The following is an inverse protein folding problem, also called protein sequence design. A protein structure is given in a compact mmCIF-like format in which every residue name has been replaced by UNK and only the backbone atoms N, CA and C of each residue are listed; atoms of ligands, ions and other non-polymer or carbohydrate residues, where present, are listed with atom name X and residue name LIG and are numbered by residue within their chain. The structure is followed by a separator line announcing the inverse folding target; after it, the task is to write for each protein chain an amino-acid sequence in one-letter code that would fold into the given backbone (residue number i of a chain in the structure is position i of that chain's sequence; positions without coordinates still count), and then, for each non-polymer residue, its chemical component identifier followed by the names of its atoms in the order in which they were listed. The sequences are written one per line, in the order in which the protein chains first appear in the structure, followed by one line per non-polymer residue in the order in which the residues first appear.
data_IF_826038327850
#
_entry.id   IF_826038327850
#
_cell.length_a   1.000
_cell.length_b   1.000
_cell.length_c   1.000
_cell.angle_alpha   90.00
_cell.angle_beta   90.00
_cell.angle_gamma   90.00
#
_symmetry.space_group_name_H-M   'P 1'
#
loop_
_entity.id
_entity.type
_entity.pdbx_description
1 polymer ?
#
# COMPACT_ATOMS: atom_id res chain seq x y z
N UNK A 1 87.95 16.54 47.61
CA UNK A 1 86.49 16.95 46.94
C UNK A 1 86.73 18.20 46.11
N UNK A 2 87.74 19.12 46.41
CA UNK A 2 87.78 20.92 45.76
C UNK A 2 88.86 20.15 44.07
N UNK A 3 89.50 19.26 44.08
CA UNK A 3 90.25 18.63 43.44
C UNK A 3 89.54 17.78 42.05
N UNK A 4 88.97 17.15 42.58
CA UNK A 4 87.73 16.28 41.89
C UNK A 4 86.80 17.52 41.20
N UNK A 5 86.63 18.22 41.73
CA UNK A 5 85.52 19.61 41.31
C UNK A 5 86.57 19.67 39.58
N UNK A 6 87.55 20.34 39.77
CA UNK A 6 88.42 20.93 38.97
C UNK A 6 88.83 19.56 37.64
N UNK A 7 89.02 18.21 38.13
CA UNK A 7 88.86 17.48 36.77
C UNK A 7 88.01 17.25 36.32
N UNK A 8 86.78 17.15 36.63
CA UNK A 8 85.52 17.14 36.56
C UNK A 8 85.38 18.14 35.49
N UNK A 9 85.61 19.45 35.37
CA UNK A 9 85.32 20.79 34.87
C UNK A 9 86.36 20.25 33.98
N UNK A 10 87.57 20.00 33.67
CA UNK A 10 88.86 20.04 32.51
C UNK A 10 87.84 18.70 31.46
N UNK A 11 87.73 17.66 32.35
CA UNK A 11 86.87 16.79 31.50
C UNK A 11 85.30 17.05 30.72
N UNK A 12 84.99 17.57 31.27
CA UNK A 12 83.69 18.43 30.67
C UNK A 12 83.95 19.20 29.43
N UNK A 13 85.14 19.92 29.62
CA UNK A 13 85.47 20.87 28.72
C UNK A 13 86.29 20.05 27.65
N UNK A 14 86.84 19.01 27.79
CA UNK A 14 87.22 18.08 26.73
C UNK A 14 85.99 17.33 26.19
N UNK A 15 85.15 16.99 26.60
CA UNK A 15 83.68 16.43 25.81
C UNK A 15 83.40 17.35 25.59
N UNK A 16 83.26 18.52 25.80
CA UNK A 16 82.37 19.34 25.35
C UNK A 16 83.42 20.09 24.10
N UNK A 17 84.28 19.71 23.87
CA UNK A 17 85.28 20.08 22.30
C UNK A 17 85.30 19.08 21.36
N UNK A 18 84.49 17.73 22.20
CA UNK A 18 84.85 16.71 21.12
C UNK A 18 83.32 16.48 19.65
N UNK A 19 84.00 16.77 18.88
CA UNK A 19 83.26 16.96 17.63
C UNK A 19 82.55 15.41 17.46
N UNK A 20 81.12 15.55 17.25
CA UNK A 20 80.79 14.30 16.51
C UNK A 20 80.79 13.85 15.27
N UNK A 21 81.17 12.28 14.85
CA UNK A 21 81.85 12.34 13.73
C UNK A 21 81.28 11.33 12.93
N UNK A 22 79.68 10.99 13.22
CA UNK A 22 78.52 10.72 12.62
C UNK A 22 77.77 11.75 12.34
N UNK A 23 76.96 12.08 11.46
CA UNK A 23 76.32 12.51 10.87
C UNK A 23 75.00 11.81 10.96
N UNK A 24 74.52 12.41 12.28
CA UNK A 24 72.44 12.32 12.33
C UNK A 24 72.01 13.69 12.26
N UNK A 25 71.53 13.94 11.09
CA UNK A 25 70.65 14.93 10.12
C UNK A 25 70.10 13.85 9.43
N UNK A 26 68.90 14.08 9.94
CA UNK A 26 67.49 13.05 9.12
C UNK A 26 67.45 13.00 7.36
N UNK A 27 67.19 12.08 7.04
CA UNK A 27 67.58 12.15 5.81
C UNK A 27 66.58 12.53 5.09
N UNK A 28 67.09 13.59 3.11
CA UNK A 28 66.47 13.89 2.70
C UNK A 28 64.66 13.39 2.53
N UNK A 29 63.61 14.28 2.66
CA UNK A 29 62.34 14.10 2.35
C UNK A 29 62.27 14.01 0.83
N UNK A 30 61.61 12.95 0.19
CA UNK A 30 61.31 13.03 -1.50
C UNK A 30 59.98 13.50 -1.78
N UNK A 31 60.12 14.33 -2.43
CA UNK A 31 58.68 14.72 -3.40
C UNK A 31 57.31 13.58 -3.25
N UNK A 32 58.08 12.59 -4.22
CA UNK A 32 57.12 12.00 -4.47
C UNK A 32 56.96 10.46 -2.98
N UNK A 33 57.25 10.95 -2.07
CA UNK A 33 56.47 10.34 -0.74
C UNK A 33 55.46 10.76 -0.01
N UNK A 34 55.90 12.38 -0.38
CA UNK A 34 54.48 13.25 0.32
C UNK A 34 53.67 13.21 -0.53
N UNK A 35 53.74 13.75 -1.65
CA UNK A 35 52.74 13.57 -2.98
C UNK A 35 52.62 12.30 -3.64
N UNK A 36 52.05 11.37 -3.44
CA UNK A 36 51.38 10.09 -3.87
C UNK A 36 50.33 10.09 -4.74
N UNK A 37 51.12 11.14 -6.08
CA UNK A 37 50.19 11.65 -7.32
C UNK A 37 49.84 10.13 -8.20
N UNK A 38 49.96 8.98 -8.19
CA UNK A 38 49.34 7.91 -8.53
C UNK A 38 48.68 7.32 -7.99
N UNK A 39 48.47 7.50 -6.64
CA UNK A 39 47.60 7.73 -5.55
C UNK A 39 45.99 8.45 -5.56
N UNK A 40 46.60 9.53 -6.05
CA UNK A 40 45.82 10.60 -6.42
C UNK A 40 44.86 10.08 -7.61
N UNK A 41 45.69 10.09 -8.87
CA UNK A 41 45.12 9.86 -10.22
C UNK A 41 44.01 9.06 -10.20
N UNK A 42 44.64 7.17 -9.30
CA UNK A 42 43.47 6.30 -9.28
C UNK A 42 42.32 6.66 -8.53
N UNK A 43 42.33 7.46 -7.57
CA UNK A 43 40.89 8.04 -6.68
C UNK A 43 40.25 8.76 -7.73
N UNK A 44 40.83 9.56 -8.33
CA UNK A 44 40.08 10.78 -10.06
C UNK A 44 39.92 9.72 -10.79
N UNK A 45 40.48 8.77 -11.76
CA UNK A 45 39.95 8.01 -12.80
C UNK A 45 38.63 6.96 -11.68
N UNK A 46 38.90 6.85 -10.30
CA UNK A 46 37.80 6.01 -10.01
C UNK A 46 36.39 6.71 -9.19
N UNK A 47 36.82 8.35 -9.45
CA UNK A 47 35.25 9.09 -8.91
C UNK A 47 35.20 9.11 -10.62
N UNK A 48 35.57 9.49 -11.71
CA UNK A 48 35.06 10.09 -12.89
C UNK A 48 34.45 8.66 -13.07
N UNK A 49 34.91 7.48 -12.98
CA UNK A 49 33.65 5.96 -13.58
C UNK A 49 32.81 5.89 -12.73
N UNK A 50 32.69 6.20 -11.37
CA UNK A 50 31.21 6.27 -10.31
C UNK A 50 30.34 7.44 -10.95
N UNK A 51 30.91 8.50 -11.57
CA UNK A 51 30.11 9.12 -11.77
C UNK A 51 29.54 9.24 -13.29
N UNK A 52 30.16 8.85 -14.52
CA UNK A 52 29.65 7.86 -15.74
C UNK A 52 28.79 7.13 -15.22
N UNK A 53 29.36 6.31 -14.54
CA UNK A 53 27.65 5.23 -14.76
C UNK A 53 26.96 5.64 -13.69
N UNK A 54 26.57 6.46 -12.39
CA UNK A 54 25.82 7.47 -11.95
C UNK A 54 24.72 7.98 -13.53
N UNK A 55 25.66 8.74 -14.30
CA UNK A 55 24.72 9.85 -15.15
C UNK A 55 24.42 8.46 -16.57
N UNK A 56 24.62 7.48 -16.36
CA UNK A 56 24.24 6.34 -16.96
C UNK A 56 22.59 5.28 -16.79
N UNK A 57 22.70 5.68 -15.22
CA UNK A 57 21.51 5.06 -14.20
C UNK A 57 20.68 5.91 -14.32
N UNK A 58 21.05 7.17 -14.18
CA UNK A 58 19.74 8.62 -14.06
C UNK A 58 19.46 8.63 -15.73
N UNK A 59 19.90 8.51 -16.76
CA UNK A 59 19.58 8.58 -18.29
C UNK A 59 18.47 7.44 -17.99
N UNK A 60 18.96 6.27 -18.18
CA UNK A 60 18.11 5.20 -18.02
C UNK A 60 16.60 4.95 -16.92
N UNK A 61 17.23 5.53 -15.84
CA UNK A 61 15.82 5.84 -15.05
C UNK A 61 14.63 6.82 -15.63
N UNK A 62 15.50 7.98 -16.31
CA UNK A 62 14.53 9.25 -16.87
C UNK A 62 14.13 8.19 -17.88
N UNK A 63 14.33 7.65 -18.67
CA UNK A 63 14.08 7.42 -19.94
C UNK A 63 12.79 5.91 -19.93
N UNK A 64 13.44 5.44 -18.09
CA UNK A 64 12.06 4.21 -17.92
C UNK A 64 11.03 5.69 -17.44
N UNK A 65 10.70 6.62 -16.42
CA UNK A 65 10.11 7.15 -16.90
C UNK A 65 9.49 8.02 -17.41
N UNK A 66 9.93 8.66 -18.72
CA UNK A 66 9.36 9.29 -19.92
C UNK A 66 8.62 8.20 -20.39
N UNK A 67 9.37 6.48 -20.95
CA UNK A 67 8.69 6.05 -21.76
C UNK A 67 8.23 5.01 -20.85
N UNK A 68 7.83 4.75 -19.26
CA UNK A 68 6.92 3.45 -19.03
C UNK A 68 5.53 3.88 -19.48
N UNK A 69 5.12 4.17 -20.53
CA UNK A 69 3.58 3.66 -21.46
C UNK A 69 4.32 2.10 -21.80
N UNK A 70 4.06 1.15 -20.93
CA UNK A 70 3.68 -0.25 -21.34
C UNK A 70 3.63 -0.35 -22.53
N UNK A 71 4.36 -0.17 -23.84
CA UNK A 71 4.22 -0.49 -25.14
C UNK A 71 3.56 -2.02 -25.55
N UNK A 72 3.11 -2.68 -24.13
CA UNK A 72 2.78 -3.88 -24.17
C UNK A 72 1.05 -3.55 -24.59
N UNK A 73 0.60 -2.57 -25.32
CA UNK A 73 -0.34 -2.85 -25.97
C UNK A 73 -0.38 -3.62 -27.03
N UNK A 74 0.07 -5.01 -26.85
CA UNK A 74 0.03 -6.08 -27.27
C UNK A 74 -2.12 -6.30 -27.39
N UNK A 75 -1.89 -5.71 -28.75
CA UNK A 75 -4.17 -5.93 -28.31
C UNK A 75 -4.08 -7.34 -28.74
N UNK A 76 -3.85 -8.01 -28.31
CA UNK A 76 -4.09 -9.68 -27.81
C UNK A 76 -5.36 -9.54 -27.27
N UNK A 77 -6.25 -9.59 -27.92
CA UNK A 77 -8.01 -9.91 -27.31
C UNK A 77 -7.64 -11.36 -27.23
N UNK A 78 -7.76 -11.13 -25.72
CA UNK A 78 -7.14 -12.74 -25.66
C UNK A 78 -8.17 -13.62 -25.70
N UNK A 79 -8.13 -14.14 -26.78
CA UNK A 79 -9.37 -14.99 -27.50
C UNK A 79 -10.02 -16.85 -26.24
N UNK A 80 -10.94 -15.87 -25.24
CA UNK A 80 -11.38 -16.90 -24.49
C UNK A 80 -11.87 -18.08 -25.29
N UNK A 81 -10.93 -19.09 -25.08
CA UNK A 81 -11.22 -20.70 -25.57
C UNK A 81 -13.08 -20.66 -26.10
N UNK A 82 -13.38 -20.29 -25.11
CA UNK A 82 -15.07 -20.28 -25.02
C UNK A 82 -15.70 -18.66 -25.77
N UNK A 83 -15.07 -18.33 -25.86
CA UNK A 83 -15.90 -16.59 -26.74
C UNK A 83 -16.68 -17.49 -27.65
N UNK A 84 -16.59 -18.65 -28.66
CA UNK A 84 -17.70 -19.08 -29.56
C UNK A 84 -19.02 -19.69 -28.58
N UNK A 85 -18.66 -20.27 -27.33
CA UNK A 85 -19.56 -20.93 -26.93
C UNK A 85 -20.41 -20.19 -26.22
N UNK A 86 -20.08 -18.74 -25.60
CA UNK A 86 -20.34 -17.72 -25.27
C UNK A 86 -21.17 -17.05 -25.65
N UNK A 87 -20.87 -16.25 -27.26
CA UNK A 87 -21.18 -16.42 -28.26
C UNK A 87 -22.66 -16.92 -28.28
N UNK A 88 -22.62 -17.53 -28.81
CA UNK A 88 -23.58 -19.00 -29.13
C UNK A 88 -25.03 -18.72 -28.31
N UNK A 89 -24.21 -19.46 -26.89
CA UNK A 89 -25.41 -19.11 -25.71
C UNK A 89 -25.69 -17.78 -25.36
N UNK A 90 -25.59 -16.30 -25.74
CA UNK A 90 -25.89 -14.92 -25.24
C UNK A 90 -26.42 -14.66 -26.54
N UNK A 91 -27.02 -15.64 -28.41
CA UNK A 91 -27.27 -15.26 -29.10
C UNK A 91 -28.65 -16.14 -28.78
N UNK A 92 -28.50 -17.61 -28.45
CA UNK A 92 -29.86 -18.02 -28.04
C UNK A 92 -30.43 -17.48 -26.76
N UNK A 93 -30.00 -17.12 -25.63
CA UNK A 93 -30.55 -16.69 -24.87
C UNK A 93 -31.47 -15.39 -25.23
N UNK A 94 -30.65 -14.27 -26.03
CA UNK A 94 -31.55 -13.23 -26.65
C UNK A 94 -32.70 -13.79 -27.79
N UNK A 95 -32.70 -14.69 -28.55
CA UNK A 95 -33.86 -15.11 -29.21
C UNK A 95 -34.76 -15.62 -28.02
N UNK A 96 -34.17 -16.53 -27.27
CA UNK A 96 -35.52 -17.25 -26.48
C UNK A 96 -36.09 -15.98 -25.28
N UNK A 97 -35.07 -14.87 -25.15
CA UNK A 97 -36.10 -13.76 -24.41
C UNK A 97 -36.64 -12.88 -25.75
N UNK A 98 -36.67 -12.77 -26.64
CA UNK A 98 -37.85 -12.39 -27.59
C UNK A 98 -38.48 -12.89 -28.00
N UNK A 99 -38.39 -14.21 -28.04
CA UNK A 99 -39.51 -14.85 -28.19
C UNK A 99 -40.62 -14.74 -27.03
N UNK A 100 -40.32 -14.77 -25.87
CA UNK A 100 -40.99 -14.32 -24.52
C UNK A 100 -41.60 -13.36 -24.27
N UNK A 101 -40.31 -12.10 -25.15
CA UNK A 101 -41.01 -10.83 -25.16
C UNK A 101 -42.72 -10.77 -25.82
N UNK A 102 -42.55 -11.39 -26.96
CA UNK A 102 -43.56 -11.44 -28.18
C UNK A 102 -45.08 -11.94 -27.55
N UNK A 103 -44.42 -13.01 -26.83
CA UNK A 103 -45.15 -13.70 -25.97
C UNK A 103 -46.05 -12.95 -25.06
N UNK A 104 -45.47 -12.36 -24.42
CA UNK A 104 -45.83 -11.24 -23.25
C UNK A 104 -46.92 -10.23 -23.91
N UNK A 105 -45.88 -9.81 -24.96
CA UNK A 105 -46.96 -8.33 -25.42
C UNK A 105 -48.08 -9.14 -26.51
N UNK A 106 -48.55 -10.05 -27.13
CA UNK A 106 -49.27 -10.71 -28.00
C UNK A 106 -50.36 -11.31 -26.74
N UNK A 107 -50.23 -11.37 -25.63
CA UNK A 107 -51.39 -12.07 -24.74
C UNK A 107 -52.13 -11.19 -24.24
N UNK A 108 -53.46 -11.24 -24.35
CA UNK A 108 -54.52 -10.39 -23.92
C UNK A 108 -54.54 -10.50 -22.50
N UNK A 109 -54.65 -9.07 -21.93
CA UNK A 109 -55.23 -9.23 -20.46
C UNK A 109 -55.81 -10.19 -19.70
N UNK A 110 -55.52 -11.06 -19.13
CA UNK A 110 -56.48 -11.98 -18.19
C UNK A 110 -57.78 -11.13 -18.18
N UNK A 111 -57.87 -10.16 -17.24
CA UNK A 111 -58.52 -9.32 -16.36
C UNK A 111 -59.33 -8.61 -17.08
N UNK A 112 -60.24 -8.72 -18.01
CA UNK A 112 -61.45 -7.58 -18.51
C UNK A 112 -61.54 -6.87 -17.63
N UNK A 113 -61.58 -5.79 -17.56
CA UNK A 113 -62.61 -4.57 -16.02
C UNK A 113 -63.84 -4.69 -16.91
N UNK A 114 -64.55 -4.77 -18.17
CA UNK A 114 -65.50 -5.22 -18.80
C UNK A 114 -66.33 -5.98 -17.70
N UNK A 115 -65.68 -7.18 -17.94
CA UNK A 115 -66.21 -8.77 -17.31
C UNK A 115 -66.46 -8.62 -16.12
N UNK A 116 -64.93 -7.82 -14.93
CA UNK A 116 -65.33 -7.39 -13.68
C UNK A 116 -66.25 -7.26 -13.23
N UNK A 117 -67.17 -5.87 -14.24
CA UNK A 117 -67.64 -4.93 -14.12
C UNK A 117 -69.15 -5.54 -14.19
N UNK A 118 -69.34 -6.45 -15.19
CA UNK A 118 -70.34 -7.49 -15.21
C UNK A 118 -70.58 -8.41 -14.24
N UNK A 119 -69.34 -8.72 -13.98
CA UNK A 119 -69.53 -10.13 -12.69
C UNK A 119 -69.72 -9.14 -11.35
N UNK A 120 -69.44 -8.38 -11.38
CA UNK A 120 -69.70 -7.23 -9.89
C UNK A 120 -71.19 -7.10 -9.72
N UNK A 121 -72.01 -6.28 -11.21
CA UNK A 121 -72.90 -5.97 -11.35
C UNK A 121 -74.00 -7.32 -10.72
N UNK A 122 -73.56 -8.11 -11.68
CA UNK A 122 -74.53 -9.74 -11.52
C UNK A 122 -74.45 -10.37 -10.10
N UNK A 123 -73.27 -10.09 -9.39
CA UNK A 123 -73.38 -10.53 -8.06
C UNK A 123 -73.95 -9.05 -7.13
N UNK A 124 -74.09 -8.09 -7.62
CA UNK A 124 -74.91 -7.10 -6.40
C UNK A 124 -76.19 -7.57 -6.78
N UNK A 125 -77.01 -7.63 -8.10
CA UNK A 125 -78.10 -8.42 -8.53
C UNK A 125 -78.61 -9.49 -7.88
N UNK A 126 -77.50 -10.09 -7.46
CA UNK A 126 -78.10 -11.71 -6.61
C UNK A 126 -77.93 -11.62 -5.38
N UNK A 127 -77.06 -10.37 -4.80
CA UNK A 127 -77.44 -10.29 -3.36
C UNK A 127 -78.29 -9.20 -3.30
N UNK A 128 -78.87 -8.47 -3.92
CA UNK A 128 -80.45 -7.77 -4.11
C UNK A 128 -81.39 -8.81 -3.82
N UNK A 129 -81.48 -9.49 -4.77
CA UNK A 129 -82.75 -11.06 -5.11
C UNK A 129 -81.92 -11.99 -3.22
N UNK A 130 -81.03 -12.28 -3.32
CA UNK A 130 -80.76 -12.88 -1.49
C UNK A 130 -81.63 -12.43 -1.08
N UNK A 131 -81.32 -10.86 -0.91
CA UNK A 131 -81.72 -9.95 0.53
C UNK A 131 -83.41 -10.10 0.52
N UNK A 132 -83.86 -9.95 -0.58
CA UNK A 132 -85.24 -9.98 -0.68
C UNK A 132 -86.44 -11.14 -1.00
N UNK A 133 -85.31 -12.54 -0.56
CA UNK A 133 -85.93 -13.79 -0.67
C UNK A 133 -86.45 -14.11 1.31
N UNK A 134 -88.00 -14.35 1.63
CA UNK A 134 -88.29 -14.29 2.11
C UNK A 134 -87.90 -15.77 2.84
N UNK A 135 -87.57 -16.22 3.35
CA UNK A 135 -86.77 -17.83 4.34
C UNK A 135 -87.94 -18.77 4.32
N UNK A 136 -89.38 -17.97 4.37
CA UNK A 136 -90.23 -18.80 4.49
C UNK A 136 -91.10 -19.82 3.19
N UNK A 137 -90.48 -18.72 2.01
CA UNK A 137 -91.19 -19.24 0.78
C UNK A 137 -89.70 -20.19 0.22
N UNK A 138 -88.68 -20.52 0.30
CA UNK A 138 -87.62 -21.32 -0.16
C UNK A 138 -88.33 -22.76 -0.20
N UNK A 139 -88.65 -23.14 -1.27
CA UNK A 139 -88.98 -24.53 -1.80
C UNK A 139 -88.32 -25.42 -2.16
N UNK A 140 -87.57 -26.21 -0.78
CA UNK A 140 -86.87 -27.32 -0.90
C UNK A 140 -86.91 -28.39 -1.96
N UNK A 141 -86.31 -27.60 -3.01
CA UNK A 141 -85.84 -28.76 -4.61
C UNK A 141 -85.54 -29.71 -3.99
N UNK A 142 -85.66 -30.98 -4.39
CA UNK A 142 -85.31 -32.41 -3.79
C UNK A 142 -84.08 -32.44 -4.52
N UNK A 143 -82.96 -32.87 -4.00
CA UNK A 143 -81.87 -32.78 -4.80
C UNK A 143 -81.12 -33.54 -5.53
N UNK A 144 -81.67 -33.09 -6.67
CA UNK A 144 -81.01 -33.80 -7.87
C UNK A 144 -80.11 -34.03 -8.57
N UNK A 145 -79.72 -35.63 -8.37
CA UNK A 145 -78.48 -36.53 -8.65
C UNK A 145 -77.23 -35.41 -8.57
N UNK A 146 -76.40 -36.22 -7.77
CA UNK A 146 -74.75 -35.67 -8.10
C UNK A 146 -74.68 -35.69 -9.52
N UNK A 147 -74.36 -35.02 -10.26
CA UNK A 147 -73.61 -34.25 -11.71
C UNK A 147 -71.91 -35.44 -11.42
N UNK A 148 -71.56 -36.29 -12.03
CA UNK A 148 -70.30 -36.30 -11.82
C UNK A 148 -69.02 -35.12 -11.87
N UNK A 149 -68.39 -35.11 -10.53
CA UNK A 149 -67.15 -34.20 -10.59
C UNK A 149 -66.59 -34.54 -12.03
N UNK A 150 -66.87 -33.30 -12.91
CA UNK A 150 -65.45 -33.52 -13.51
C UNK A 150 -64.13 -33.28 -13.05
N UNK A 151 -63.34 -34.25 -13.65
CA UNK A 151 -62.05 -34.60 -13.11
C UNK A 151 -61.51 -33.29 -13.04
N UNK A 152 -60.93 -32.11 -12.15
CA UNK A 152 -60.38 -31.11 -12.42
C UNK A 152 -59.11 -31.52 -13.20
N UNK A 153 -59.03 -30.89 -14.67
CA UNK A 153 -57.34 -31.38 -15.63
C UNK A 153 -56.75 -30.64 -14.66
N UNK A 154 -55.43 -31.36 -13.70
CA UNK A 154 -54.53 -30.63 -13.53
C UNK A 154 -53.68 -29.22 -14.31
N UNK A 155 -54.45 -28.21 -13.84
CA UNK A 155 -53.62 -27.04 -14.50
C UNK A 155 -52.58 -27.61 -14.96
N UNK A 156 -52.24 -27.25 -16.64
CA UNK A 156 -50.79 -27.40 -17.00
C UNK A 156 -49.63 -26.02 -16.76
N UNK A 157 -48.95 -26.59 -15.73
CA UNK A 157 -48.36 -26.21 -14.92
C UNK A 157 -46.97 -26.27 -15.81
N UNK A 158 -46.65 -25.72 -16.84
CA UNK A 158 -45.65 -26.16 -17.85
C UNK A 158 -44.53 -26.99 -16.97
N UNK A 159 -44.07 -27.51 -17.37
CA UNK A 159 -42.57 -28.25 -17.13
C UNK A 159 -42.06 -28.01 -16.34
N UNK A 160 -41.81 -28.33 -15.21
CA UNK A 160 -40.79 -28.43 -13.72
C UNK A 160 -40.58 -29.78 -13.34
N UNK A 161 -40.24 -30.90 -14.57
CA UNK A 161 -39.93 -31.90 -13.92
C UNK A 161 -38.51 -32.57 -15.48
N UNK A 162 -37.67 -32.03 -15.37
CA UNK A 162 -36.84 -32.56 -15.93
C UNK A 162 -34.97 -31.89 -15.30
N UNK A 163 -34.98 -31.60 -14.55
CA UNK A 163 -33.73 -31.92 -13.56
C UNK A 163 -33.05 -32.64 -12.57
N UNK A 164 -33.93 -33.47 -12.09
CA UNK A 164 -33.64 -34.44 -11.04
C UNK A 164 -32.84 -35.68 -11.20
N UNK A 165 -32.04 -36.18 -12.46
CA UNK A 165 -31.07 -37.10 -12.75
C UNK A 165 -30.05 -36.88 -13.76
N UNK A 166 -29.27 -36.36 -13.02
CA UNK A 166 -27.87 -36.51 -14.50
C UNK A 166 -26.43 -36.77 -12.69
N UNK A 167 -26.20 -38.00 -13.49
CA UNK A 167 -25.02 -39.28 -12.90
C UNK A 167 -23.86 -38.11 -12.85
N UNK A 168 -23.24 -38.55 -11.47
CA UNK A 168 -21.06 -38.17 -11.61
C UNK A 168 -20.87 -37.84 -12.60
N UNK A 169 -20.37 -36.33 -12.61
CA UNK A 169 -19.52 -35.92 -13.75
C UNK A 169 -18.16 -35.91 -12.32
N UNK A 170 -16.86 -36.01 -12.65
CA UNK A 170 -15.85 -36.11 -12.07
C UNK A 170 -15.03 -34.43 -12.29
N UNK A 171 -15.08 -33.92 -11.02
CA UNK A 171 -14.56 -32.30 -11.49
C UNK A 171 -13.33 -32.28 -11.98
N UNK A 172 -13.19 -31.93 -13.42
CA UNK A 172 -12.61 -31.63 -14.07
C UNK A 172 -11.68 -30.17 -13.46
N UNK A 173 -10.40 -29.78 -13.02
CA UNK A 173 -9.74 -29.17 -12.74
C UNK A 173 -9.90 -27.29 -13.28
N UNK A 174 -10.48 -26.61 -12.25
CA UNK A 174 -9.92 -25.46 -12.25
C UNK A 174 -9.43 -24.30 -12.05
N UNK A 175 -8.68 -24.45 -13.04
CA UNK A 175 -7.66 -22.97 -12.76
C UNK A 175 -8.07 -22.07 -12.94
N UNK A 176 -8.73 -21.76 -11.67
CA UNK A 176 -9.20 -20.24 -11.23
C UNK A 176 -7.60 -19.72 -10.46
N UNK A 177 -7.51 -18.60 -10.47
CA UNK A 177 -6.01 -17.60 -10.29
C UNK A 177 -5.57 -18.35 -9.03
N UNK A 178 -4.75 -19.12 -9.30
CA UNK A 178 -3.68 -19.25 -8.01
C UNK A 178 -4.11 -18.25 -6.51
N UNK A 179 -3.70 -17.05 -7.31
CA UNK A 179 -3.86 -16.49 -5.98
C UNK A 179 -5.32 -15.96 -5.09
N UNK A 180 -6.56 -16.49 -6.18
CA UNK A 180 -7.45 -16.26 -5.58
C UNK A 180 -8.14 -17.30 -4.47
N UNK A 181 -7.31 -18.66 -5.15
CA UNK A 181 -7.59 -20.05 -4.72
C UNK A 181 -6.26 -20.29 -3.03
N UNK A 182 -5.78 -18.66 -2.88
CA UNK A 182 -4.98 -18.48 -1.60
C UNK A 182 -5.25 -18.21 -0.76
N UNK A 183 -6.61 -16.65 -1.22
CA UNK A 183 -7.23 -16.66 -0.03
C UNK A 183 -8.17 -17.00 0.95
N UNK A 184 -7.67 -17.84 2.09
CA UNK A 184 -8.47 -18.48 2.96
C UNK A 184 -9.35 -17.34 3.91
N UNK A 185 -10.61 -17.16 3.26
CA UNK A 185 -11.39 -16.53 4.63
C UNK A 185 -11.51 -17.51 6.04
N UNK A 186 -10.69 -16.85 7.01
CA UNK A 186 -10.62 -17.75 8.23
C UNK A 186 -11.78 -17.20 9.24
N UNK A 187 -12.47 -15.99 9.34
CA UNK A 187 -13.44 -15.72 10.62
C UNK A 187 -14.36 -14.10 9.49
N UNK A 188 -15.10 -14.31 9.86
CA UNK A 188 -16.16 -13.35 8.93
C UNK A 188 -17.58 -12.89 10.22
N UNK A 189 -17.52 -12.36 11.24
CA UNK A 189 -18.57 -11.52 12.07
C UNK A 189 -18.53 -10.41 12.10
N UNK A 190 -19.82 -9.78 12.48
CA UNK A 190 -20.13 -8.51 12.99
C UNK A 190 -19.47 -8.12 14.75
N UNK A 191 -18.42 -7.20 14.49
CA UNK A 191 -18.22 -6.72 15.99
C UNK A 191 -18.03 -5.54 15.97
N UNK A 192 -18.54 -4.72 17.15
CA UNK A 192 -18.37 -3.64 18.07
C UNK A 192 -17.01 -3.41 17.99
N UNK A 193 -16.28 -2.44 17.55
CA UNK A 193 -15.13 -1.56 17.47
C UNK A 193 -15.01 -0.56 17.90
N UNK A 194 -14.47 0.60 18.83
CA UNK A 194 -14.59 1.52 19.27
C UNK A 194 -15.83 2.48 18.89
N UNK A 195 -16.88 1.76 19.16
CA UNK A 195 -18.28 2.25 18.97
C UNK A 195 -18.75 2.46 18.13
N UNK A 196 -17.97 1.74 16.87
CA UNK A 196 -18.92 1.11 15.82
C UNK A 196 -19.20 -0.49 15.44
N UNK A 197 -20.16 -0.81 14.90
CA UNK A 197 -20.70 -1.88 14.71
C UNK A 197 -20.41 -1.99 13.30
N UNK A 198 -19.14 -3.14 13.05
CA UNK A 198 -18.44 -3.55 11.71
C UNK A 198 -18.73 -4.92 11.55
N UNK A 199 -18.67 -5.39 10.11
CA UNK A 199 -18.92 -6.54 10.18
C UNK A 199 -17.12 -6.95 9.76
N UNK A 200 -16.37 -7.82 10.37
CA UNK A 200 -14.53 -8.18 10.26
C UNK A 200 -15.09 -9.24 9.63
N UNK A 201 -14.09 -9.25 8.48
CA UNK A 201 -13.51 -10.24 7.88
C UNK A 201 -12.35 -10.55 7.89
N UNK A 202 -11.72 -11.54 7.99
CA UNK A 202 -9.85 -11.90 8.61
C UNK A 202 -9.57 -12.96 7.71
N UNK A 203 -8.83 -12.76 6.66
CA UNK A 203 -8.50 -13.44 4.95
C UNK A 203 -6.57 -13.57 5.37
N UNK A 204 -6.81 -15.08 5.54
CA UNK A 204 -5.05 -15.38 5.52
C UNK A 204 -4.54 -15.86 3.86
N UNK A 205 -3.52 -15.04 3.65
CA UNK A 205 -2.96 -15.03 2.13
C UNK A 205 -2.08 -16.32 2.28
N UNK A 206 -1.89 -17.44 2.59
CA UNK A 206 -0.84 -18.58 2.58
C UNK A 206 0.49 -18.68 1.99
N UNK A 207 0.73 -17.18 0.13
CA UNK A 207 1.24 -17.66 -0.52
C UNK A 207 2.44 -16.26 0.36
N UNK A 208 1.64 -15.05 0.16
CA UNK A 208 2.12 -13.77 0.70
C UNK A 208 2.62 -13.84 2.12
N UNK A 209 1.97 -14.37 3.58
CA UNK A 209 2.05 -15.23 4.81
C UNK A 209 1.83 -13.54 4.86
N UNK A 210 0.39 -13.22 4.74
CA UNK A 210 -0.09 -12.09 5.17
C UNK A 210 -2.11 -12.09 5.47
N UNK A 211 -2.01 -11.73 6.51
CA UNK A 211 -3.12 -11.27 7.35
C UNK A 211 -4.13 -9.79 6.81
N UNK A 212 -5.45 -10.31 6.09
CA UNK A 212 -5.80 -9.24 5.98
C UNK A 212 -6.95 -8.83 6.55
N UNK A 213 -7.19 -7.94 7.12
CA UNK A 213 -8.36 -7.30 8.02
C UNK A 213 -9.11 -6.66 7.07
N UNK A 214 -10.46 -6.77 6.32
CA UNK A 214 -11.77 -5.89 6.01
C UNK A 214 -12.26 -5.89 7.18
N UNK A 215 -12.98 -4.77 7.25
CA UNK A 215 -13.79 -4.12 8.16
C UNK A 215 -15.13 -3.56 7.14
N UNK A 216 -16.28 -3.77 7.16
CA UNK A 216 -17.53 -3.24 6.58
C UNK A 216 -18.10 -2.32 7.78
N UNK A 217 -18.41 -1.13 7.70
CA UNK A 217 -19.18 -0.29 8.50
C UNK A 217 -20.69 -0.26 7.92
N UNK A 218 -21.40 -0.68 8.45
CA UNK A 218 -23.20 -0.81 7.74
C UNK A 218 -23.97 0.45 8.02
N UNK A 219 -23.30 1.12 8.86
CA UNK A 219 -24.04 2.58 8.70
C UNK A 219 -23.50 3.81 7.86
N UNK A 220 -22.50 4.00 7.44
CA UNK A 220 -20.98 4.69 6.34
C UNK A 220 -20.86 4.27 5.62
N UNK A 221 -21.12 2.98 5.01
CA UNK A 221 -20.90 1.69 4.01
C UNK A 221 -19.73 2.20 3.49
N UNK A 222 -18.34 2.23 4.64
CA UNK A 222 -16.84 2.58 4.24
C UNK A 222 -16.43 1.22 4.80
N UNK A 223 -15.44 0.84 3.80
CA UNK A 223 -14.58 -0.39 3.99
C UNK A 223 -13.06 0.06 4.06
N UNK A 224 -12.34 -0.66 5.49
CA UNK A 224 -11.41 -0.29 5.61
C UNK A 224 -10.43 -1.73 5.51
N UNK A 225 -8.90 -1.53 5.51
CA UNK A 225 -8.20 -2.66 4.88
C UNK A 225 -6.90 -2.86 5.97
N UNK A 226 -6.25 -3.64 6.65
CA UNK A 226 -5.38 -3.25 7.21
C UNK A 226 -4.62 -4.99 7.07
N UNK A 227 -3.37 -4.78 6.29
CA UNK A 227 -2.38 -5.90 6.29
C UNK A 227 -1.22 -6.27 7.21
N UNK A 228 -1.31 -7.46 7.06
CA UNK A 228 -0.37 -7.86 8.55
C UNK A 228 0.68 -8.77 7.99
N UNK A 229 2.02 -8.34 8.38
CA UNK A 229 2.32 -9.65 7.74
C UNK A 229 2.34 -10.82 8.84
N UNK A 230 2.50 -12.19 8.76
CA UNK A 230 2.22 -14.17 9.68
C UNK A 230 3.60 -12.99 10.51
N UNK A 231 4.53 -12.75 10.18
CA UNK A 231 5.44 -12.77 11.40
C UNK A 231 5.28 -12.01 12.07
N UNK A 232 4.69 -10.99 12.04
CA UNK A 232 3.92 -9.65 12.76
C UNK A 232 2.84 -10.12 14.02
N UNK A 233 2.40 -10.58 13.09
CA UNK A 233 1.06 -11.55 14.43
C UNK A 233 1.53 -12.78 15.27
N UNK A 234 2.54 -13.81 14.52
CA UNK A 234 3.84 -14.17 15.60
C UNK A 234 4.45 -13.69 16.35
N UNK A 235 4.98 -12.28 16.21
CA UNK A 235 5.04 -11.92 17.38
C UNK A 235 4.05 -11.02 18.53
N UNK A 236 3.01 -11.17 18.17
CA UNK A 236 1.96 -10.59 19.11
C UNK A 236 1.71 -11.67 19.88
N UNK A 237 1.19 -13.23 19.37
CA UNK A 237 0.81 -13.98 19.74
C UNK A 237 1.42 -15.06 20.48
N UNK A 238 1.49 -15.60 21.50
CA UNK A 238 2.64 -16.19 22.30
C UNK A 238 2.35 -17.81 22.33
N UNK A 239 1.20 -18.03 21.64
CA UNK A 239 1.19 -19.49 21.61
C UNK A 239 0.92 -19.83 19.85
N UNK A 240 2.16 -20.79 19.48
CA UNK A 240 2.10 -20.95 18.46
C UNK A 240 1.33 -21.64 17.20
N UNK A 241 0.79 -22.15 18.72
CA UNK A 241 -0.73 -23.57 17.99
C UNK A 241 -1.92 -22.85 17.45
N UNK A 242 -1.75 -21.72 17.82
CA UNK A 242 -2.79 -20.68 16.90
C UNK A 242 -2.58 -20.52 15.62
N UNK A 243 -1.59 -20.55 14.99
CA UNK A 243 -1.29 -20.51 13.72
C UNK A 243 -1.83 -21.73 12.81
N UNK A 244 -2.12 -22.68 13.63
CA UNK A 244 -2.43 -23.94 13.10
C UNK A 244 -3.90 -23.68 12.19
N UNK A 245 -4.49 -24.01 11.18
CA UNK A 245 -5.25 -24.13 10.34
C UNK A 245 -6.76 -24.43 10.79
N UNK A 246 -6.48 -25.45 11.94
CA UNK A 246 -7.44 -26.11 12.89
C UNK A 246 -7.86 -24.78 14.14
N UNK A 247 -7.04 -23.66 14.81
CA UNK A 247 -7.34 -23.06 15.22
C UNK A 247 -7.55 -21.26 14.90
N UNK A 248 -7.88 -21.03 14.01
CA UNK A 248 -8.38 -20.02 13.23
C UNK A 248 -9.42 -19.24 13.31
N UNK A 249 -10.43 -19.66 14.28
CA UNK A 249 -11.56 -19.13 15.14
C UNK A 249 -10.35 -18.35 16.22
N UNK A 250 -10.19 -19.17 17.08
CA UNK A 250 -9.29 -18.88 18.34
C UNK A 250 -8.10 -17.99 17.96
N UNK A 251 -7.39 -18.23 16.84
CA UNK A 251 -6.44 -16.40 16.19
C UNK A 251 -7.18 -15.64 16.03
N UNK A 252 -8.45 -15.56 15.30
CA UNK A 252 -8.97 -14.14 14.91
C UNK A 252 -9.65 -13.76 16.46
N UNK A 253 -10.12 -14.69 17.30
CA UNK A 253 -10.39 -14.04 18.80
C UNK A 253 -9.60 -13.39 19.72
N UNK A 254 -8.43 -13.64 19.40
CA UNK A 254 -7.20 -13.12 19.82
C UNK A 254 -6.87 -11.41 19.19
N UNK A 255 -6.83 -11.65 17.77
CA UNK A 255 -6.54 -10.51 16.85
C UNK A 255 -7.42 -9.73 16.98
N UNK A 256 -8.80 -9.41 16.94
CA UNK A 256 -9.74 -8.99 16.62
C UNK A 256 -10.03 -7.43 17.72
N UNK A 257 -9.56 -8.18 19.69
CA UNK A 257 -9.41 -7.06 20.30
C UNK A 257 -8.07 -5.88 19.85
N UNK A 258 -7.19 -6.00 18.95
CA UNK A 258 -6.27 -5.43 18.80
C UNK A 258 -6.55 -4.02 17.40
N UNK A 259 -7.79 -4.51 17.03
CA UNK A 259 -8.28 -3.57 15.82
C UNK A 259 -8.31 -2.35 16.41
N UNK A 260 -8.57 -1.10 15.94
CA UNK A 260 -8.69 0.37 16.43
C UNK A 260 -9.03 1.13 15.55
N UNK A 261 -9.38 1.74 15.28
CA UNK A 261 -9.99 3.14 14.29
C UNK A 261 -9.37 4.20 14.32
N UNK A 262 -8.00 4.63 14.07
CA UNK A 262 -7.48 6.08 14.21
C UNK A 262 -7.71 7.14 12.97
N UNK A 263 -8.38 7.93 13.10
CA UNK A 263 -8.58 8.79 11.95
C UNK A 263 -9.37 8.42 11.01
N UNK A 264 -10.67 7.65 11.64
CA UNK A 264 -11.28 6.97 10.73
C UNK A 264 -10.96 5.57 9.46
N UNK A 265 -9.35 5.52 10.21
CA UNK A 265 -8.87 4.44 9.19
C UNK A 265 -8.23 2.91 10.18
N UNK A 266 -8.36 2.14 9.62
CA UNK A 266 -8.54 0.81 10.69
C UNK A 266 -6.84 0.79 11.17
N UNK A 267 -6.36 0.61 11.98
CA UNK A 267 -5.10 0.38 12.61
C UNK A 267 -5.11 -0.97 13.28
N UNK A 268 -3.71 -1.70 13.53
CA UNK A 268 -3.37 -2.52 14.25
C UNK A 268 -2.67 -2.60 14.89
N UNK A 269 -2.82 -2.97 16.77
CA UNK A 269 -2.18 -2.57 17.50
C UNK A 269 -1.03 -3.57 17.77
N UNK A 270 0.83 -3.46 17.77
CA UNK A 270 0.83 -4.25 17.43
C UNK A 270 2.34 -4.05 18.28
N UNK A 271 1.85 -3.09 19.90
CA UNK A 271 2.18 -2.97 21.11
C UNK A 271 1.62 -3.31 22.09
N UNK A 272 0.47 -3.83 22.03
CA UNK A 272 -0.17 -4.53 22.96
C UNK A 272 -0.14 -6.14 23.33
N UNK A 273 1.00 -5.62 24.26
CA UNK A 273 1.69 -6.74 24.91
C UNK A 273 0.79 -6.92 26.24
N UNK A 274 -0.71 -8.03 26.22
CA UNK A 274 -1.41 -8.37 26.80
C UNK A 274 -0.05 -10.00 27.59
N UNK A 275 0.74 -10.03 28.19
CA UNK A 275 1.47 -10.76 28.81
C UNK A 275 1.84 -10.17 30.57
N UNK A 276 1.15 -10.58 30.95
CA UNK A 276 2.13 -10.09 32.86
C UNK A 276 2.73 -10.78 32.70
N UNK A 277 3.56 -11.78 31.95
CA UNK A 277 4.91 -12.45 31.49
C UNK A 277 5.88 -11.02 31.33
N UNK A 278 5.48 -10.33 30.29
CA UNK A 278 6.27 -8.73 29.83
C UNK A 278 6.30 -7.81 30.66
N UNK A 279 5.16 -7.61 31.47
CA UNK A 279 5.43 -6.13 32.48
C UNK A 279 6.08 -7.11 33.64
N UNK A 280 6.06 -8.29 34.43
CA UNK A 280 6.66 -8.98 35.25
C UNK A 280 8.36 -9.40 34.76
N UNK A 281 8.71 -9.44 33.40
CA UNK A 281 10.03 -9.33 33.11
C UNK A 281 10.43 -8.13 32.91
N UNK A 282 10.01 -6.82 32.60
CA UNK A 282 10.04 -5.38 32.94
C UNK A 282 10.30 -5.13 34.54
N UNK A 283 9.40 -5.68 35.31
CA UNK A 283 9.09 -5.34 36.70
C UNK A 283 10.86 -5.72 37.17
N UNK A 284 10.99 -7.33 36.74
CA UNK A 284 12.11 -8.03 37.70
C UNK A 284 13.58 -7.41 36.80
N UNK A 285 13.27 -6.53 35.75
CA UNK A 285 14.62 -6.10 34.79
C UNK A 285 14.85 -4.76 35.79
N UNK A 286 13.66 -3.87 35.78
CA UNK A 286 14.01 -2.54 36.91
C UNK A 286 14.17 -2.62 37.54
N UNK A 287 13.71 -3.86 38.96
CA UNK A 287 14.37 -4.32 40.11
C UNK A 287 16.02 -4.51 40.12
N UNK A 288 16.34 -5.38 38.92
CA UNK A 288 17.71 -5.95 38.74
C UNK A 288 18.61 -4.68 38.45
N UNK A 289 18.11 -3.92 37.97
CA UNK A 289 18.50 -2.52 37.60
C UNK A 289 18.74 -1.71 38.89
N UNK A 290 17.60 -1.71 39.76
CA UNK A 290 17.65 -0.75 41.02
C UNK A 290 18.81 -1.45 41.95
N UNK A 291 18.81 -2.86 41.78
CA UNK A 291 19.81 -3.52 42.69
C UNK A 291 21.05 -3.15 42.38
N UNK A 292 21.69 -3.16 40.97
CA UNK A 292 22.74 -2.81 40.67
C UNK A 292 22.88 -1.00 40.85
N UNK A 293 22.30 -0.25 40.99
CA UNK A 293 22.40 0.82 41.26
C UNK A 293 22.51 1.20 42.77
N UNK A 294 21.90 0.49 43.67
CA UNK A 294 21.89 0.79 45.05
C UNK A 294 22.94 0.39 45.72
N UNK A 295 24.10 -0.28 45.08
CA UNK A 295 25.30 -0.13 46.04
C UNK A 295 25.52 -0.87 47.07
N UNK A 296 24.50 -2.06 47.43
CA UNK A 296 24.69 -2.40 48.74
C UNK A 296 25.42 -4.04 48.23
N UNK A 297 26.53 -4.50 48.67
CA UNK A 297 27.37 -5.53 48.68
C UNK A 297 26.90 -6.24 49.49
N UNK A 298 26.72 -7.35 49.68
CA UNK A 298 26.24 -8.47 50.48
C UNK A 298 27.52 -9.50 49.70
N UNK A 299 28.71 -10.29 50.28
CA UNK A 299 29.67 -11.15 50.08
C UNK A 299 29.42 -12.36 49.12
N UNK A 300 29.62 -12.18 48.08
CA UNK A 300 29.45 -13.85 47.15
C UNK A 300 30.62 -13.98 46.17
N UNK A 301 31.72 -15.04 46.07
CA UNK A 301 32.31 -15.94 45.94
C UNK A 301 33.55 -15.55 44.54
N UNK A 302 34.99 -15.99 44.82
CA UNK A 302 35.76 -14.77 44.10
C UNK A 302 36.10 -15.21 42.38
N UNK A 303 34.87 -15.47 41.37
CA UNK A 303 35.57 -15.96 40.40
C UNK A 303 34.39 -14.94 39.75
N UNK A 304 34.28 -13.64 39.94
CA UNK A 304 33.45 -12.95 39.39
C UNK A 304 34.03 -11.12 39.02
N UNK A 305 35.78 -11.63 39.52
CA UNK A 305 37.13 -10.95 38.98
C UNK A 305 37.33 -10.10 37.22
N UNK A 306 36.91 -11.79 36.44
CA UNK A 306 36.99 -11.14 34.85
C UNK A 306 36.24 -10.92 34.61
N UNK A 307 34.55 -10.60 35.40
CA UNK A 307 33.82 -10.05 34.20
C UNK A 307 33.22 -9.15 33.98
N UNK A 308 33.72 -8.28 35.51
CA UNK A 308 33.29 -6.63 35.68
C UNK A 308 34.12 -6.07 34.75
N UNK A 309 35.74 -6.17 34.34
CA UNK A 309 36.48 -5.79 33.38
C UNK A 309 35.96 -6.09 31.96
N UNK A 310 35.20 -6.67 31.34
CA UNK A 310 34.50 -7.21 30.31
C UNK A 310 33.61 -6.53 30.23
N UNK A 311 32.39 -6.55 31.27
CA UNK A 311 31.54 -5.40 31.35
C UNK A 311 31.39 -4.13 30.95
N UNK A 312 32.63 -3.17 31.39
CA UNK A 312 32.87 -1.85 31.51
C UNK A 312 33.85 -1.67 30.09
N UNK A 313 34.81 -2.49 29.48
CA UNK A 313 35.16 -2.85 27.99
C UNK A 313 34.22 -2.86 27.14
N UNK A 314 32.61 -3.67 27.16
CA UNK A 314 32.09 -3.66 26.12
C UNK A 314 31.03 -2.34 26.11
N UNK A 315 30.97 -1.70 27.57
CA UNK A 315 30.02 -0.79 27.52
C UNK A 315 30.51 0.81 26.89
N UNK A 316 32.26 0.62 26.83
CA UNK A 316 32.99 1.82 26.17
C UNK A 316 32.97 1.44 24.83
N UNK A 317 33.09 0.79 24.49
CA UNK A 317 33.07 -0.45 22.72
C UNK A 317 31.61 0.50 22.44
N UNK A 318 30.36 0.20 23.40
CA UNK A 318 28.77 0.66 22.96
C UNK A 318 28.93 1.94 22.90
N UNK A 319 29.22 3.13 23.55
CA UNK A 319 29.47 4.16 23.83
C UNK A 319 30.51 5.09 22.52
N UNK A 320 31.36 4.28 22.38
CA UNK A 320 32.16 4.77 20.89
C UNK A 320 31.14 4.00 19.60
N UNK A 321 30.39 2.58 19.74
CA UNK A 321 29.67 2.72 18.16
C UNK A 321 29.08 3.38 18.63
N UNK A 322 27.87 4.14 19.17
CA UNK A 322 26.29 4.91 19.58
C UNK A 322 27.17 6.18 18.84
N UNK A 323 28.63 7.25 19.44
CA UNK A 323 29.09 8.53 19.31
C UNK A 323 29.64 8.28 17.61
N UNK A 324 30.26 7.06 17.24
CA UNK A 324 30.02 7.16 15.82
C UNK A 324 28.85 6.85 15.06
N UNK A 325 27.79 6.81 14.94
CA UNK A 325 26.73 6.51 14.37
C UNK A 325 25.58 8.17 14.37
N UNK A 326 26.05 8.82 15.89
CA UNK A 326 25.23 10.45 15.72
C UNK A 326 26.35 11.15 15.27
N UNK A 327 27.89 10.47 14.36
CA UNK A 327 28.37 11.42 13.90
C UNK A 327 28.13 11.49 12.51
N UNK A 328 27.88 10.16 11.92
CA UNK A 328 27.43 9.91 10.42
C UNK A 328 25.99 10.36 10.27
N UNK A 329 25.20 10.11 11.52
CA UNK A 329 23.84 10.98 11.19
C UNK A 329 24.22 12.61 10.86
N UNK A 330 24.80 13.04 11.83
CA UNK A 330 25.22 14.60 11.44
C UNK A 330 25.80 14.70 10.28
N UNK A 331 26.72 13.99 9.80
CA UNK A 331 27.42 14.37 8.49
C UNK A 331 26.61 14.24 7.05
N UNK A 332 25.56 13.29 7.49
CA UNK A 332 24.06 12.89 6.20
C UNK A 332 23.20 14.49 6.46
N UNK A 333 23.01 14.89 7.39
CA UNK A 333 21.94 15.78 7.80
C UNK A 333 22.72 17.22 6.96
N UNK A 334 23.98 17.23 7.47
CA UNK A 334 24.82 18.38 7.09
C UNK A 334 24.93 18.69 5.87
N UNK A 335 24.79 17.04 4.87
CA UNK A 335 25.08 16.54 3.39
C UNK A 335 23.70 17.11 2.19
N UNK A 336 22.76 16.54 2.80
CA UNK A 336 21.50 17.02 2.81
C UNK A 336 21.33 18.54 2.79
N UNK A 337 21.36 19.11 3.75
CA UNK A 337 20.90 20.45 3.66
C UNK A 337 22.37 21.13 3.02
N UNK A 338 23.61 20.96 3.05
CA UNK A 338 24.20 21.49 1.39
C UNK A 338 23.67 21.55 0.05
N UNK A 339 22.56 20.12 0.09
CA UNK A 339 22.34 19.86 -1.61
C UNK A 339 21.00 20.33 -1.87
N UNK A 340 20.39 20.85 -0.83
CA UNK A 340 19.05 21.50 -0.68
C UNK A 340 19.39 22.83 -1.47
N UNK A 341 20.51 23.57 -0.28
CA UNK A 341 20.95 24.97 -0.39
C UNK A 341 21.66 24.95 -2.10
N UNK A 342 21.91 23.84 -2.50
CA UNK A 342 22.90 24.04 -4.06
C UNK A 342 21.36 24.24 -5.21
N UNK A 343 20.55 23.37 -4.53
CA UNK A 343 19.01 23.57 -5.53
C UNK A 343 17.98 24.54 -5.36
N UNK A 344 18.37 25.00 -4.39
CA UNK A 344 17.48 26.69 -4.47
C UNK A 344 18.01 27.56 -5.28
N UNK A 345 19.61 27.38 -5.39
CA UNK A 345 20.40 28.41 -6.05
C UNK A 345 20.19 28.12 -7.45
N UNK A 346 20.56 26.46 -7.69
CA UNK A 346 20.22 26.54 -9.46
C UNK A 346 18.81 27.19 -9.85
N UNK A 347 17.73 26.41 -8.81
CA UNK A 347 16.57 27.06 -9.18
C UNK A 347 16.34 28.54 -8.94
N UNK A 348 16.79 29.73 -8.34
CA UNK A 348 16.78 31.14 -8.51
C UNK A 348 17.49 31.20 -9.91
N UNK A 349 18.57 30.48 -10.78
CA UNK A 349 19.79 30.98 -11.61
C UNK A 349 18.45 30.81 -12.85
N UNK A 350 17.80 29.62 -12.73
CA UNK A 350 16.85 29.17 -13.78
C UNK A 350 15.63 29.91 -13.57
N UNK A 351 14.63 30.80 -12.75
CA UNK A 351 13.94 31.51 -13.06
C UNK A 351 14.84 33.17 -13.24
N UNK A 352 15.83 33.64 -13.11
CA UNK A 352 16.41 34.38 -13.60
C UNK A 352 16.73 34.66 -15.34
N UNK A 353 16.55 33.34 -15.38
CA UNK A 353 17.11 33.12 -16.87
C UNK A 353 15.59 32.91 -17.89
N UNK A 354 14.77 32.58 -16.81
CA UNK A 354 13.34 33.60 -17.64
C UNK A 354 12.80 34.06 -17.55
N UNK A 355 13.08 34.87 -16.88
CA UNK A 355 12.81 36.15 -16.73
C UNK A 355 13.32 37.47 -17.84
N UNK A 356 14.87 36.68 -17.82
CA UNK A 356 15.90 37.19 -19.33
C UNK A 356 15.51 36.84 -20.50
N UNK A 357 14.78 35.59 -20.07
CA UNK A 357 14.37 35.68 -21.89
C UNK A 357 12.79 36.03 -22.21
N UNK A 358 11.87 36.42 -20.83
CA UNK A 358 10.75 36.81 -21.54
C UNK A 358 10.43 38.32 -21.65
N UNK A 359 11.83 38.79 -21.32
CA UNK A 359 12.04 40.62 -21.23
C UNK A 359 12.96 40.28 -22.97
N UNK A 360 13.67 39.59 -23.29
CA UNK A 360 14.47 39.31 -24.88
C UNK A 360 12.69 38.98 -26.13
N UNK A 361 12.08 38.75 -25.36
CA UNK A 361 10.92 38.13 -26.28
C UNK A 361 9.61 39.37 -26.70
N UNK A 362 9.97 39.92 -25.60
CA UNK A 362 9.05 41.18 -25.56
C UNK A 362 9.78 42.56 -26.43
N UNK A 363 10.96 42.62 -25.95
CA UNK A 363 12.25 43.71 -27.16
C UNK A 363 11.81 43.14 -28.53
N UNK A 364 11.42 42.02 -29.16
CA UNK A 364 11.67 41.62 -29.84
C UNK A 364 10.13 41.66 -30.67
N UNK A 365 9.87 41.67 -29.82
CA UNK A 365 8.32 42.08 -30.49
C UNK A 365 7.45 43.16 -30.47
N UNK A 366 8.25 44.51 -29.38
CA UNK A 366 8.00 45.54 -30.00
C UNK A 366 9.25 46.22 -31.30
N UNK A 367 10.08 46.00 -30.96
CA UNK A 367 10.70 46.20 -32.56
C UNK A 367 9.97 45.27 -33.77
N UNK A 368 9.29 44.59 -33.84
CA UNK A 368 9.07 44.10 -35.19
C UNK A 368 7.34 45.23 -35.11
N UNK A 369 6.92 45.92 -34.26
CA UNK A 369 5.38 46.51 -33.97
C UNK A 369 5.96 47.63 -34.26
N UNK A 370 7.56 48.37 -34.33
CA UNK A 370 8.49 49.47 -34.57
C UNK A 370 8.27 49.63 -36.05
N UNK A 371 8.73 48.43 -36.65
CA UNK A 371 9.06 48.28 -38.09
C UNK A 371 7.88 48.21 -38.61
N UNK A 372 6.59 47.19 -37.95
CA UNK A 372 4.93 47.30 -38.91
C UNK A 372 4.95 48.96 -38.79
N UNK A 373 5.04 49.65 -37.76
CA UNK A 373 4.71 51.25 -37.78
C UNK A 373 5.16 51.97 -38.44
N UNK A 374 6.95 51.41 -38.54
CA UNK A 374 7.45 52.32 -39.98
C UNK A 374 7.01 51.91 -41.60
N UNK A 375 6.67 50.70 -42.09
CA UNK A 375 6.47 50.19 -42.88
C UNK A 375 4.90 50.95 -43.58
N UNK A 376 3.84 50.98 -42.29
CA UNK A 376 2.53 51.72 -42.61
C UNK A 376 3.04 53.39 -42.79
N UNK A 377 3.37 53.82 -42.20
CA UNK A 377 4.10 55.55 -42.28
C UNK A 377 4.37 55.71 -43.97
N UNK A 378 5.33 54.67 -44.30
CA UNK A 378 6.11 54.64 -45.78
C UNK A 378 4.98 54.68 -46.48
N UNK A 379 4.23 53.32 -46.60
CA UNK A 379 2.98 53.11 -47.16
C UNK A 379 1.98 54.48 -47.37
N UNK A 380 1.74 54.84 -46.31
CA UNK A 380 0.99 56.41 -46.02
C UNK A 380 1.51 57.52 -46.72
N UNK A 381 2.75 57.54 -46.79
CA UNK A 381 3.56 58.61 -47.48
C UNK A 381 3.62 58.13 -49.25
N UNK A 382 3.40 57.04 -49.45
CA UNK A 382 3.67 56.80 -51.11
C UNK A 382 1.94 57.02 -51.46
N UNK A 383 1.22 57.02 -50.80
CA UNK A 383 -0.60 57.14 -51.14
C UNK A 383 -1.16 58.27 -51.54
N UNK A 384 0.09 59.64 -50.26
CA UNK A 384 -0.10 60.72 -50.88
C UNK A 384 0.58 61.39 -51.48
N UNK A 385 2.14 61.13 -51.66
CA UNK A 385 2.90 61.47 -53.04
C UNK A 385 1.97 60.80 -54.74
N UNK A 386 1.43 59.55 -54.61
CA UNK A 386 0.60 59.32 -55.73
C UNK A 386 -0.81 59.91 -55.98
N UNK A 387 -1.44 60.74 -55.16
CA UNK A 387 -2.29 61.41 -55.53
C UNK A 387 -2.04 62.73 -55.36
N UNK A 388 -0.74 63.75 -55.60
CA UNK A 388 -0.40 64.73 -55.94
C UNK A 388 0.45 64.74 -57.01
N UNK A 389 0.53 63.69 -57.52
CA UNK A 389 0.77 63.82 -59.20
C UNK A 389 -1.00 63.59 -60.20
#
# INVERSE_FOLDING_TARGET
YKWELQQNEKLSKRIKGVKANVDNKAPPQYPHLINKRKKEQQMEERYTQIERENRILLQKMSHIMTHSAIDNQMKIKSRSLNATRRRQELERIMQENQSLLKRIQSRKPFLSKKHWQKHHKDHQERLKCMRDVDPAKVVKTKTNRRKKTHKLNPLDHGGFKAYASRKNDKPMGRKENRSKAAENVIYKEGRIIDDKYVIVTVIENIVDRVFSFRTYALETSHQNRVDIPAMTIRDCVDDDSLMRPDHHDDLAMALIPRLRFENEKLVFDTKAQNSEAYEASKKVAAETVKRLTSGKTKSLPKDEKRTKKDISELVDETEKKLTKQMNIANKATIKKQKEEAERKRLAEIAEKERQARLIREAEEKEAEEALAAEAAIAAAKATVEGAAE
#
